data_IF_132652319502
#
_entry.id   IF_132652319502
#
_cell.length_a   1.000
_cell.length_b   1.000
_cell.length_c   1.000
_cell.angle_alpha   90.00
_cell.angle_beta   90.00
_cell.angle_gamma   90.00
#
_symmetry.space_group_name_H-M   'P 1'
#
loop_
_entity.id
_entity.type
_entity.pdbx_description
1 polymer ?
#
# COMPACT_ATOMS: atom_id res chain seq x y z
N UNK A 1 1.64 -7.81 17.22
CA UNK A 1 1.49 -8.17 18.33
C UNK A 1 1.03 -9.85 18.41
N UNK A 2 -0.63 -9.48 18.15
CA UNK A 2 -1.52 -10.79 18.19
C UNK A 2 -0.87 -12.51 17.82
N UNK A 3 -0.39 -12.33 16.37
CA UNK A 3 0.43 -13.49 15.55
C UNK A 3 1.48 -13.70 17.03
N UNK A 4 2.31 -12.90 17.40
CA UNK A 4 3.23 -13.45 18.57
C UNK A 4 2.42 -14.17 19.77
N UNK A 5 1.40 -13.39 20.02
CA UNK A 5 0.69 -14.18 21.50
C UNK A 5 -0.06 -15.59 20.86
N UNK A 6 -0.54 -15.69 19.68
CA UNK A 6 -1.01 -16.77 19.12
C UNK A 6 -0.08 -18.18 19.45
N UNK A 7 1.31 -17.27 18.74
CA UNK A 7 2.68 -18.74 18.85
C UNK A 7 2.84 -19.09 20.45
N UNK A 8 2.82 -18.23 21.45
CA UNK A 8 3.32 -18.45 23.30
C UNK A 8 2.34 -19.37 22.68
N UNK A 9 0.81 -19.09 22.78
CA UNK A 9 -0.51 -19.81 23.37
C UNK A 9 -0.33 -21.28 23.01
N UNK A 10 -0.56 -21.10 21.42
CA UNK A 10 -0.70 -22.51 21.17
C UNK A 10 1.06 -22.99 20.84
N UNK A 11 2.14 -22.73 21.82
CA UNK A 11 3.07 -23.62 21.60
C UNK A 11 3.03 -25.01 22.24
N UNK A 12 3.55 -25.99 21.34
CA UNK A 12 3.69 -27.57 21.22
C UNK A 12 2.20 -27.78 20.64
N UNK A 13 1.11 -27.25 20.66
CA UNK A 13 -0.02 -27.58 19.99
C UNK A 13 -0.29 -26.68 19.22
N UNK A 14 -0.26 -27.35 17.66
CA UNK A 14 -0.55 -26.45 16.43
C UNK A 14 -2.28 -26.87 16.11
N UNK A 15 -3.00 -25.90 16.31
CA UNK A 15 -4.69 -25.92 16.40
C UNK A 15 -4.95 -26.00 14.94
N UNK A 16 -4.58 -26.03 13.77
CA UNK A 16 -4.05 -26.65 12.47
C UNK A 16 -3.90 -27.73 12.27
N UNK A 17 -2.94 -27.92 13.12
CA UNK A 17 -2.55 -29.90 12.63
C UNK A 17 -3.19 -30.86 13.54
N UNK A 18 -4.35 -30.05 14.25
CA UNK A 18 -4.71 -30.93 15.29
C UNK A 18 -5.96 -31.36 15.30
N UNK A 19 -6.56 -30.39 13.78
CA UNK A 19 -7.51 -30.55 13.18
C UNK A 19 -8.69 -29.69 13.72
N UNK A 20 -8.27 -28.89 14.72
CA UNK A 20 -9.20 -27.72 15.34
C UNK A 20 -9.42 -26.43 14.34
N UNK A 21 -8.91 -26.32 13.77
CA UNK A 21 -9.27 -25.06 12.91
C UNK A 21 -8.96 -25.82 11.18
N UNK A 22 -9.99 -25.54 10.09
CA UNK A 22 -9.61 -25.86 8.89
C UNK A 22 -8.76 -24.84 7.88
N UNK A 23 -8.85 -23.74 8.38
CA UNK A 23 -8.02 -22.27 7.58
C UNK A 23 -6.71 -21.76 8.66
N UNK A 24 -5.85 -21.28 7.94
CA UNK A 24 -4.64 -20.98 9.51
C UNK A 24 -5.38 -19.17 9.75
N UNK A 25 -6.17 -18.83 8.32
CA UNK A 25 -6.66 -17.55 9.05
C UNK A 25 -8.17 -17.41 10.07
N UNK A 26 -8.14 -18.34 10.51
CA UNK A 26 -9.10 -18.54 11.69
C UNK A 26 -8.52 -18.74 13.17
N UNK A 27 -7.04 -18.32 12.78
CA UNK A 27 -6.18 -18.70 14.37
C UNK A 27 -6.90 -17.68 15.30
N UNK A 28 -6.78 -16.65 14.92
CA UNK A 28 -7.05 -15.38 15.91
C UNK A 28 -8.42 -15.44 16.22
N UNK A 29 -9.41 -15.65 16.09
CA UNK A 29 -10.91 -15.99 15.96
C UNK A 29 -11.01 -17.01 17.29
N UNK A 30 -9.92 -17.84 17.01
CA UNK A 30 -9.78 -19.21 17.67
C UNK A 30 -9.05 -18.90 19.09
N UNK A 31 -8.09 -18.44 18.97
CA UNK A 31 -7.25 -17.70 19.94
C UNK A 31 -8.53 -17.07 21.34
N UNK A 32 -8.97 -15.95 20.92
CA UNK A 32 -10.32 -15.23 21.14
C UNK A 32 -11.09 -16.10 22.08
N UNK A 33 -11.52 -17.32 21.38
CA UNK A 33 -12.85 -18.12 21.72
C UNK A 33 -11.91 -18.87 22.88
N UNK A 34 -10.44 -19.37 22.48
CA UNK A 34 -9.94 -20.10 23.85
C UNK A 34 -9.48 -18.98 25.67
N UNK A 35 -9.06 -18.08 25.10
CA UNK A 35 -9.18 -17.12 26.21
C UNK A 35 -10.45 -16.91 27.05
N UNK A 36 -11.48 -16.61 26.14
CA UNK A 36 -12.79 -16.10 26.97
C UNK A 36 -13.81 -17.40 27.13
N UNK A 37 -12.92 -18.29 27.16
CA UNK A 37 -14.17 -19.53 27.48
C UNK A 37 -14.96 -19.42 28.42
N UNK A 38 -14.72 -19.09 29.64
CA UNK A 38 -15.32 -18.76 30.92
C UNK A 38 -16.01 -17.53 30.90
N UNK A 39 -15.98 -16.39 30.13
CA UNK A 39 -16.41 -15.14 30.01
C UNK A 39 -17.36 -15.24 29.05
N UNK A 40 -18.67 -15.64 29.21
CA UNK A 40 -19.92 -15.84 28.11
C UNK A 40 -20.04 -13.83 27.57
N UNK A 41 -20.23 -14.01 26.25
CA UNK A 41 -20.47 -12.38 25.56
C UNK A 41 -18.99 -12.11 24.87
N UNK A 42 -17.72 -12.13 25.54
CA UNK A 42 -16.07 -11.11 25.50
C UNK A 42 -15.75 -11.57 23.90
N UNK A 43 -15.92 -13.33 23.52
CA UNK A 43 -15.79 -13.59 22.44
C UNK A 43 -16.92 -12.52 20.97
N UNK A 44 -18.26 -12.44 21.92
CA UNK A 44 -19.33 -11.93 20.46
C UNK A 44 -18.37 -10.38 20.26
N UNK A 45 -18.36 -9.78 21.97
CA UNK A 45 -17.62 -8.24 21.59
C UNK A 45 -16.54 -7.91 21.17
N UNK A 46 -15.43 -9.01 20.80
CA UNK A 46 -14.57 -9.51 20.31
C UNK A 46 -14.48 -8.95 18.20
N UNK A 47 -15.33 -10.14 18.02
CA UNK A 47 -15.82 -10.40 16.74
C UNK A 47 -16.71 -9.01 16.38
N UNK A 48 -17.51 -8.34 17.14
CA UNK A 48 -18.22 -7.02 16.85
C UNK A 48 -17.79 -6.17 16.95
N UNK A 49 -16.26 -5.94 17.27
CA UNK A 49 -15.49 -4.51 17.31
C UNK A 49 -14.48 -4.61 16.00
N UNK A 50 -14.03 -5.99 15.58
CA UNK A 50 -13.52 -6.26 14.66
C UNK A 50 -13.91 -6.23 13.08
N UNK A 51 -15.66 -6.45 13.19
CA UNK A 51 -16.85 -5.96 12.22
C UNK A 51 -16.72 -4.57 12.25
N UNK A 52 -17.07 -3.88 12.99
CA UNK A 52 -17.19 -2.11 13.15
C UNK A 52 -15.66 -1.52 12.50
N UNK A 53 -14.72 -2.12 12.90
CA UNK A 53 -13.36 -1.64 12.58
C UNK A 53 -13.43 -1.85 10.90
N UNK A 54 -13.67 -3.03 10.19
CA UNK A 54 -13.48 -3.23 9.08
C UNK A 54 -14.36 -2.32 8.28
N UNK A 55 -16.03 -2.06 9.00
CA UNK A 55 -16.67 -1.68 8.27
C UNK A 55 -16.66 -0.03 7.82
N UNK A 56 -16.09 0.32 8.93
CA UNK A 56 -15.52 1.77 8.79
C UNK A 56 -14.63 2.01 8.19
N UNK A 57 -13.28 1.54 7.85
CA UNK A 57 -12.41 1.49 6.95
C UNK A 57 -13.20 1.37 5.31
N UNK A 58 -13.73 0.11 5.29
CA UNK A 58 -14.61 -0.28 3.89
C UNK A 58 -15.74 1.14 3.60
N UNK A 59 -16.41 1.47 4.13
CA UNK A 59 -17.28 2.91 3.84
C UNK A 59 -16.30 3.86 3.49
N UNK A 60 -14.67 4.64 4.34
CA UNK A 60 -14.24 5.55 3.73
C UNK A 60 -13.77 5.32 2.33
N UNK A 61 -13.06 4.04 2.14
CA UNK A 61 -12.57 3.55 1.40
C UNK A 61 -13.80 3.76 0.03
N UNK A 62 -15.07 3.12 -0.16
CA UNK A 62 -15.90 3.01 -1.08
C UNK A 62 -16.82 4.54 -1.33
N UNK A 63 -16.26 5.63 -0.21
CA UNK A 63 -16.65 6.84 -0.31
C UNK A 63 -15.81 8.06 -1.09
N UNK A 64 -14.94 7.51 -0.35
CA UNK A 64 -13.82 8.25 -1.27
C UNK A 64 -13.66 7.54 -2.78
N UNK A 65 -13.59 6.41 -3.18
CA UNK A 65 -13.61 5.68 -4.55
C UNK A 65 -14.90 6.81 -5.24
N UNK A 66 -16.26 6.66 -4.67
CA UNK A 66 -16.93 7.15 -5.49
C UNK A 66 -16.62 8.38 -6.00
N UNK A 67 -16.17 9.79 -4.69
CA UNK A 67 -15.45 10.74 -4.87
C UNK A 67 -14.53 10.63 -6.23
N UNK A 68 -13.94 10.44 -6.13
CA UNK A 68 -12.51 9.93 -7.37
C UNK A 68 -13.07 9.79 -8.74
N UNK A 69 -14.44 8.79 -8.84
CA UNK A 69 -14.71 8.24 -10.08
C UNK A 69 -15.44 9.44 -10.23
N UNK A 70 -16.32 10.04 -9.64
CA UNK A 70 -17.06 11.57 -9.81
C UNK A 70 -16.08 12.24 -10.30
N UNK A 71 -15.00 12.73 -9.76
CA UNK A 71 -14.30 13.76 -10.09
C UNK A 71 -13.08 13.38 -11.53
N UNK A 72 -13.85 12.24 -11.76
CA UNK A 72 -12.59 11.94 -13.20
C UNK A 72 -13.86 11.83 -14.40
N UNK A 73 -15.17 12.03 -14.06
CA UNK A 73 -15.87 12.01 -15.27
C UNK A 73 -16.25 13.37 -15.23
N UNK A 74 -15.98 14.36 -14.24
CA UNK A 74 -16.05 15.73 -14.40
C UNK A 74 -14.78 16.73 -14.61
N UNK A 75 -14.01 15.91 -14.79
CA UNK A 75 -12.64 16.47 -14.73
C UNK A 75 -11.95 17.05 -15.77
N UNK A 76 -13.01 16.79 -16.94
CA UNK A 76 -12.88 16.97 -18.49
C UNK A 76 -13.01 18.25 -19.07
N UNK A 77 -13.98 19.22 -17.80
CA UNK A 77 -14.37 20.44 -17.84
C UNK A 77 -13.52 21.32 -17.37
N UNK A 78 -12.88 21.64 -18.21
CA UNK A 78 -11.81 23.07 -18.06
C UNK A 78 -12.26 24.45 -17.21
N UNK A 79 -12.50 24.02 -15.78
CA UNK A 79 -12.72 24.59 -14.65
C UNK A 79 -11.74 25.49 -14.28
N UNK A 80 -11.47 27.23 -15.06
CA UNK A 80 -10.32 27.86 -14.28
C UNK A 80 -10.21 27.46 -12.41
N UNK A 81 -8.71 27.80 -12.08
CA UNK A 81 -8.52 27.69 -10.79
C UNK A 81 -9.13 28.23 -9.85
N UNK A 82 -9.16 29.40 -10.07
CA UNK A 82 -10.30 30.36 -9.22
C UNK A 82 -11.52 30.23 -9.06
N UNK A 83 -12.43 29.45 -9.87
CA UNK A 83 -13.81 29.07 -9.70
C UNK A 83 -13.83 27.75 -9.07
N UNK A 84 -12.84 26.92 -9.16
CA UNK A 84 -12.69 25.29 -8.92
C UNK A 84 -13.46 25.43 -7.35
N UNK A 85 -12.91 25.86 -5.65
CA UNK A 85 -13.18 25.87 -5.07
C UNK A 85 -14.75 26.46 -4.91
N UNK A 86 -14.97 27.21 -5.33
CA UNK A 86 -16.40 27.67 -5.59
C UNK A 86 -17.49 26.53 -6.29
N UNK A 87 -17.04 26.06 -7.39
CA UNK A 87 -17.77 25.27 -8.01
C UNK A 87 -17.86 24.06 -7.36
N UNK A 88 -16.80 23.00 -6.64
CA UNK A 88 -16.81 22.18 -5.88
C UNK A 88 -17.74 22.16 -4.76
N UNK A 89 -17.91 23.58 -4.13
CA UNK A 89 -19.05 23.51 -2.71
C UNK A 89 -20.16 23.69 -3.38
N UNK A 90 -20.30 24.60 -4.72
CA UNK A 90 -22.08 24.40 -4.96
C UNK A 90 -22.14 22.72 -5.83
N UNK A 91 -21.73 22.15 -6.19
CA UNK A 91 -21.39 20.98 -6.96
C UNK A 91 -21.64 19.87 -5.89
N UNK A 92 -20.74 19.86 -4.48
CA UNK A 92 -21.57 18.93 -3.28
C UNK A 92 -22.70 19.29 -2.30
N UNK A 93 -23.56 20.06 -3.23
CA UNK A 93 -24.50 20.31 -2.31
C UNK A 93 -25.88 19.95 -3.14
N UNK A 94 -25.79 19.86 -4.53
CA UNK A 94 -26.67 19.20 -5.07
C UNK A 94 -27.57 17.75 -4.48
N UNK A 95 -28.64 18.18 -4.26
CA UNK A 95 -29.22 16.44 -4.08
C UNK A 95 -28.67 15.34 -4.99
N UNK A 96 -28.59 16.04 -6.78
CA UNK A 96 -28.35 15.36 -7.65
C UNK A 96 -26.79 14.24 -7.39
N UNK A 97 -26.04 14.90 -6.83
CA UNK A 97 -24.42 14.47 -6.81
C UNK A 97 -24.25 13.75 -5.65
N UNK A 98 -25.03 13.86 -4.29
CA UNK A 98 -25.48 13.00 -3.34
C UNK A 98 -25.91 11.78 -3.22
N UNK A 99 -27.01 12.07 -4.75
CA UNK A 99 -27.52 10.57 -4.85
C UNK A 99 -27.44 9.59 -6.03
N UNK A 100 -26.07 10.55 -7.06
CA UNK A 100 -25.24 9.48 -7.98
C UNK A 100 -23.99 9.21 -7.10
N UNK A 101 -23.35 9.57 -5.94
CA UNK A 101 -22.09 9.39 -5.12
C UNK A 101 -22.68 7.55 -4.39
N UNK A 102 -23.90 8.10 -3.65
CA UNK A 102 -24.45 7.18 -3.24
C UNK A 102 -24.67 5.63 -3.82
N UNK A 103 -25.36 6.39 -5.52
CA UNK A 103 -25.32 4.91 -6.31
C UNK A 103 -24.05 4.71 -7.00
N UNK A 104 -23.22 4.91 -6.69
CA UNK A 104 -21.60 4.75 -7.57
C UNK A 104 -21.47 3.86 -6.09
N UNK A 105 -21.73 4.60 -4.94
CA UNK A 105 -20.60 3.64 -3.70
C UNK A 105 -21.67 2.50 -3.78
N UNK A 106 -22.67 2.16 -3.39
CA UNK A 106 -23.67 0.77 -3.98
C UNK A 106 -23.01 0.32 -5.25
N UNK A 107 -23.43 0.71 -6.01
CA UNK A 107 -22.28 -0.38 -7.23
C UNK A 107 -20.95 -0.65 -6.98
N UNK A 108 -20.09 -0.16 -6.34
CA UNK A 108 -18.87 -0.59 -5.69
C UNK A 108 -18.76 -1.58 -4.75
N UNK A 109 -19.75 -1.27 -3.63
CA UNK A 109 -19.71 -2.16 -2.56
C UNK A 109 -20.44 -3.59 -3.38
N UNK A 110 -21.42 -4.06 -4.40
CA UNK A 110 -21.69 -4.68 -5.07
C UNK A 110 -20.81 -5.81 -5.09
N UNK A 111 -19.98 -5.09 -6.42
CA UNK A 111 -18.79 -5.63 -6.80
C UNK A 111 -17.71 -5.88 -5.70
N UNK A 112 -17.35 -5.22 -5.16
CA UNK A 112 -16.43 -5.54 -3.57
C UNK A 112 -16.81 -6.94 -2.81
N UNK A 113 -18.08 -7.25 -3.02
CA UNK A 113 -19.00 -8.00 -2.10
C UNK A 113 -19.07 -9.52 -2.79
N UNK A 114 -18.94 -9.03 -4.33
CA UNK A 114 -19.29 -10.24 -5.26
C UNK A 114 -17.42 -10.73 -5.30
N UNK A 115 -17.02 -10.27 -5.64
CA UNK A 115 -15.03 -10.53 -5.92
C UNK A 115 -14.90 -11.11 -4.29
N UNK A 116 -15.03 -10.38 -3.10
CA UNK A 116 -15.15 -11.72 -1.82
C UNK A 116 -15.59 -12.75 -1.71
N UNK A 117 -16.82 -13.47 -2.36
CA UNK A 117 -17.47 -14.45 -2.34
C UNK A 117 -16.32 -15.44 -3.34
N UNK A 118 -15.53 -14.96 -4.70
CA UNK A 118 -14.81 -15.35 -5.18
C UNK A 118 -13.32 -16.17 -4.44
N UNK A 119 -12.35 -15.27 -3.83
CA UNK A 119 -12.13 -15.26 -2.36
C UNK A 119 -11.94 -16.89 -1.96
N UNK A 120 -13.42 -17.39 -2.02
CA UNK A 120 -13.57 -18.67 -1.41
C UNK A 120 -12.24 -19.81 -1.47
N UNK A 121 -12.19 -19.87 -3.11
CA UNK A 121 -11.95 -20.73 -4.15
C UNK A 121 -9.83 -20.33 -4.45
N UNK A 122 -9.02 -19.57 -3.83
CA UNK A 122 -8.49 -18.42 -3.74
C UNK A 122 -7.53 -19.33 -2.75
N UNK A 123 -6.30 -20.48 -3.42
CA UNK A 123 -5.72 -21.15 -2.54
C UNK A 123 -4.33 -19.95 -1.93
N UNK A 124 -4.48 -20.42 -0.43
CA UNK A 124 -3.40 -19.49 0.24
C UNK A 124 -3.88 -18.78 1.34
N UNK A 125 -2.71 -18.31 2.08
CA UNK A 125 -3.11 -17.17 3.70
C UNK A 125 -4.34 -16.15 3.12
N UNK A 126 -4.83 -15.33 3.38
CA UNK A 126 -5.31 -13.93 3.03
C UNK A 126 -4.87 -12.59 3.42
N UNK A 127 -4.28 -12.69 4.41
CA UNK A 127 -3.46 -11.95 4.70
C UNK A 127 -2.62 -11.35 4.57
N UNK A 128 -1.81 -12.75 3.26
CA UNK A 128 -0.49 -12.57 2.58
C UNK A 128 -0.91 -12.43 1.18
N UNK A 129 -2.01 -12.53 0.99
CA UNK A 129 -2.51 -11.95 -0.29
C UNK A 129 -2.61 -10.24 -0.01
N UNK A 130 -3.64 -10.03 0.51
CA UNK A 130 -3.98 -8.68 1.02
C UNK A 130 -2.62 -8.01 1.08
N UNK A 131 -1.58 -8.37 1.87
CA UNK A 131 -0.59 -7.32 2.15
C UNK A 131 0.49 -7.07 1.05
N UNK A 132 0.08 -8.14 -0.07
CA UNK A 132 1.22 -8.34 -1.46
C UNK A 132 0.02 -7.05 -2.53
N UNK A 133 -1.19 -7.04 -2.42
CA UNK A 133 -1.99 -6.37 -3.31
C UNK A 133 -2.03 -5.13 -2.57
N UNK A 134 -1.73 -4.83 -1.28
CA UNK A 134 -1.71 -3.29 -0.85
C UNK A 134 0.14 -2.47 -1.29
N UNK A 135 0.79 -3.69 -1.03
CA UNK A 135 2.57 -3.29 -1.48
C UNK A 135 2.29 -2.76 -2.70
N UNK A 136 1.93 -3.65 -3.91
CA UNK A 136 2.19 -3.05 -5.43
C UNK A 136 1.62 -2.24 -5.66
N UNK A 137 0.03 -1.60 -4.82
CA UNK A 137 -0.26 -0.70 -5.41
C UNK A 137 0.79 0.47 -4.69
N UNK A 138 0.84 0.82 -3.49
CA UNK A 138 1.83 1.25 -2.55
C UNK A 138 3.05 1.59 -2.95
N UNK A 139 3.68 0.95 -3.04
CA UNK A 139 5.16 1.47 -3.52
C UNK A 139 5.39 2.40 -4.85
N UNK A 140 4.90 1.86 -5.85
CA UNK A 140 5.03 3.10 -7.12
C UNK A 140 4.30 4.57 -6.37
N UNK A 141 3.08 4.62 -6.10
CA UNK A 141 2.32 5.98 -5.58
C UNK A 141 3.88 6.43 -4.45
N UNK A 142 4.14 5.65 -3.51
CA UNK A 142 5.15 6.62 -2.75
C UNK A 142 6.46 6.91 -3.31
N UNK A 143 6.88 6.50 -4.18
CA UNK A 143 8.06 6.92 -5.00
C UNK A 143 7.27 7.76 -6.07
N UNK A 144 6.57 8.18 -6.53
CA UNK A 144 5.59 9.35 -6.88
C UNK A 144 5.79 10.53 -6.25
N UNK A 145 5.47 10.60 -4.96
CA UNK A 145 5.41 11.48 -4.17
C UNK A 145 6.89 12.00 -3.57
N UNK A 146 7.59 10.76 -3.90
CA UNK A 146 8.96 11.00 -3.16
C UNK A 146 9.80 11.26 -4.21
N UNK A 147 9.60 11.27 -5.69
CA UNK A 147 10.34 12.26 -7.15
C UNK A 147 9.64 13.68 -6.90
N UNK A 148 8.54 13.35 -6.58
CA UNK A 148 7.78 15.50 -7.11
C UNK A 148 8.38 16.12 -5.81
N UNK A 149 8.85 15.16 -4.61
CA UNK A 149 9.46 16.08 -3.71
C UNK A 149 10.71 16.23 -3.60
N UNK A 150 11.36 15.72 -4.22
CA UNK A 150 12.73 15.39 -4.18
C UNK A 150 13.58 15.69 -5.86
N UNK A 151 13.26 15.26 -6.75
CA UNK A 151 13.68 15.39 -8.18
C UNK A 151 12.89 16.41 -8.98
N UNK A 152 13.55 18.19 -8.73
CA UNK A 152 12.61 18.58 -9.59
C UNK A 152 12.84 18.61 -11.06
N UNK A 153 13.83 17.30 -11.59
CA UNK A 153 13.98 17.08 -13.06
C UNK A 153 12.74 16.61 -13.60
N UNK A 154 12.19 16.11 -12.86
CA UNK A 154 10.74 14.71 -13.40
C UNK A 154 9.95 15.50 -14.23
N UNK A 155 9.89 15.19 -15.02
CA UNK A 155 8.17 15.40 -15.87
C UNK A 155 7.44 14.93 -16.05
N UNK A 156 5.71 15.11 -16.60
CA UNK A 156 4.71 14.08 -16.38
C UNK A 156 5.14 12.90 -17.47
N UNK A 157 5.74 13.22 -18.52
CA UNK A 157 6.07 12.05 -18.98
C UNK A 157 6.87 10.92 -18.51
N UNK A 158 7.60 11.25 -17.76
CA UNK A 158 8.63 10.67 -16.82
C UNK A 158 8.01 9.75 -16.10
N UNK A 159 7.11 10.12 -15.28
CA UNK A 159 5.99 10.22 -14.08
C UNK A 159 5.56 8.82 -14.48
N UNK A 160 4.59 9.18 -15.85
CA UNK A 160 3.80 7.91 -16.43
C UNK A 160 4.50 7.10 -17.22
N UNK A 161 5.59 7.28 -17.63
CA UNK A 161 6.42 6.13 -18.26
C UNK A 161 6.82 4.84 -16.67
N UNK A 162 6.91 5.68 -16.16
CA UNK A 162 8.04 5.29 -14.75
C UNK A 162 7.31 4.28 -13.91
N UNK A 163 5.63 4.95 -13.74
CA UNK A 163 4.86 4.23 -13.03
C UNK A 163 4.14 3.00 -13.97
N UNK A 164 4.02 3.19 -15.16
CA UNK A 164 3.92 1.85 -16.11
C UNK A 164 4.82 0.84 -15.89
N UNK A 165 6.19 1.08 -16.41
CA UNK A 165 6.95 0.55 -16.53
C UNK A 165 7.46 -0.54 -15.29
N UNK A 166 7.08 0.18 -13.69
CA UNK A 166 7.45 -0.59 -12.59
C UNK A 166 6.39 -1.26 -11.93
N UNK A 167 4.93 -0.54 -12.89
CA UNK A 167 3.62 -1.33 -12.22
C UNK A 167 3.41 -2.98 -13.31
N UNK A 168 3.69 -2.97 -14.25
CA UNK A 168 3.50 -4.56 -15.15
C UNK A 168 4.45 -5.39 -14.60
N UNK A 169 5.67 -5.51 -14.02
CA UNK A 169 6.39 -6.60 -13.59
C UNK A 169 5.94 -6.60 -12.43
N UNK A 170 5.29 -5.76 -11.43
CA UNK A 170 4.60 -6.00 -10.18
C UNK A 170 3.86 -6.73 -10.08
N UNK A 171 2.97 -6.23 -11.04
CA UNK A 171 1.31 -7.07 -11.34
C UNK A 171 1.65 -8.43 -11.72
N UNK A 172 2.66 -8.78 -12.82
CA UNK A 172 3.01 -10.33 -13.19
C UNK A 172 3.61 -10.82 -12.21
N UNK A 173 4.11 -10.66 -11.52
CA UNK A 173 4.72 -11.39 -10.20
C UNK A 173 3.77 -11.38 -9.13
N UNK A 174 2.77 -10.73 -8.90
CA UNK A 174 1.74 -10.69 -8.13
C UNK A 174 0.91 -11.67 -8.42
N UNK A 175 0.44 -11.59 -9.54
CA UNK A 175 -0.54 -12.79 -10.05
C UNK A 175 0.31 -14.26 -9.83
N UNK A 176 1.67 -14.20 -10.07
CA UNK A 176 2.38 -15.50 -10.57
C UNK A 176 2.10 -16.34 -9.25
N UNK A 177 2.64 -15.38 -7.83
CA UNK A 177 2.07 -15.93 -6.47
C UNK A 177 1.19 -16.11 -6.78
N UNK A 178 0.26 -15.46 -6.78
CA UNK A 178 -1.72 -15.68 -6.68
C UNK A 178 -2.05 -17.33 -7.33
N UNK A 179 -1.43 -18.04 -8.12
CA UNK A 179 -1.84 -18.69 -9.46
C UNK A 179 -0.96 -20.15 -9.58
N UNK A 180 0.15 -19.53 -9.25
CA UNK A 180 1.39 -20.52 -8.94
C UNK A 180 1.68 -20.75 -7.37
N UNK A 181 1.47 -21.29 -6.77
CA UNK A 181 1.61 -21.22 -5.53
C UNK A 181 2.94 -22.10 -5.25
N UNK A 182 4.41 -21.88 -5.12
CA UNK A 182 4.79 -23.02 -4.39
C UNK A 182 4.47 -22.83 -2.78
N UNK A 183 4.27 -24.24 -2.49
CA UNK A 183 4.00 -24.85 -1.21
C UNK A 183 5.26 -23.55 -0.20
N UNK A 184 4.25 -22.93 0.69
CA UNK A 184 5.03 -22.46 1.39
C UNK A 184 5.34 -23.51 2.70
N UNK A 185 7.03 -23.57 2.03
CA UNK A 185 7.95 -24.59 3.66
C UNK A 185 7.71 -23.81 4.62
N UNK A 186 6.90 -23.40 5.01
CA UNK A 186 7.21 -22.69 6.59
C UNK A 186 8.55 -23.63 7.15
N UNK A 187 9.72 -23.18 7.34
CA UNK A 187 10.41 -23.82 7.76
C UNK A 187 9.59 -23.87 9.70
N UNK A 188 10.29 -25.10 9.86
CA UNK A 188 9.41 -25.51 10.93
C UNK A 188 9.83 -24.72 12.52
N UNK A 189 9.77 -23.72 12.15
CA UNK A 189 9.93 -22.36 12.88
C UNK A 189 10.01 -23.04 15.01
N UNK A 190 8.69 -24.05 14.61
CA UNK A 190 8.86 -24.90 16.09
C UNK A 190 8.29 -25.89 15.64
N UNK A 191 8.91 -27.35 15.85
CA UNK A 191 8.82 -28.74 16.26
C UNK A 191 7.06 -28.68 16.72
N UNK A 192 5.83 -28.16 15.68
CA UNK A 192 4.47 -28.44 16.26
C UNK A 192 4.35 -30.04 15.73
N UNK A 193 4.50 -30.89 16.56
CA UNK A 193 4.06 -32.42 16.76
C UNK A 193 2.17 -32.14 17.00
N UNK A 194 1.69 -32.71 16.44
CA UNK A 194 -0.23 -32.96 16.49
C UNK A 194 0.09 -33.94 18.38
N UNK A 195 1.31 -34.46 18.01
CA UNK A 195 1.08 -35.55 19.35
C UNK A 195 0.87 -34.95 20.73
N UNK A 196 1.05 -34.05 21.20
CA UNK A 196 1.10 -33.26 22.26
C UNK A 196 0.02 -33.08 22.25
N UNK A 197 -0.99 -32.82 21.20
CA UNK A 197 -2.26 -32.23 21.67
C UNK A 197 -3.31 -33.13 21.69
N UNK A 198 -3.05 -34.53 22.09
CA UNK A 198 -3.98 -35.68 22.62
C UNK A 198 -3.66 -35.77 24.06
N UNK A 199 -4.68 -35.85 25.03
CA UNK A 199 -4.22 -36.56 26.69
C UNK A 199 -4.41 -37.73 26.31
N UNK A 200 -3.36 -38.43 25.76
CA UNK A 200 -2.96 -40.09 25.63
C UNK A 200 -2.17 -40.33 26.85
N UNK A 201 -2.64 -40.85 28.46
CA UNK A 201 -2.10 -41.86 29.39
C UNK A 201 -1.12 -43.06 28.34
N UNK A 202 0.01 -42.80 28.35
CA UNK A 202 0.45 -43.88 27.74
C UNK A 202 1.02 -43.67 26.36
N UNK A 203 2.19 -43.26 26.33
CA UNK A 203 2.94 -43.68 24.86
C UNK A 203 4.23 -43.53 25.41
N UNK A 204 5.03 -44.60 25.14
CA UNK A 204 6.60 -44.83 25.67
C UNK A 204 7.08 -43.99 24.59
N UNK A 205 7.82 -42.87 24.72
CA UNK A 205 8.79 -42.21 23.77
C UNK A 205 10.05 -43.21 23.57
N UNK A 206 9.83 -43.57 22.55
CA UNK A 206 11.02 -44.30 21.39
C UNK A 206 12.08 -43.09 21.57
N UNK A 207 12.64 -42.15 21.75
CA UNK A 207 13.99 -41.23 21.54
C UNK A 207 14.42 -41.99 20.32
N UNK A 208 14.12 -42.17 19.18
CA UNK A 208 14.75 -42.15 17.59
C UNK A 208 15.64 -40.25 17.87
N UNK A 209 16.88 -40.61 17.80
CA UNK A 209 17.51 -39.46 17.78
C UNK A 209 17.57 -38.70 15.93
N UNK A 210 16.24 -37.84 16.13
CA UNK A 210 16.65 -36.49 14.75
C UNK A 210 18.03 -36.61 14.12
N UNK A 211 17.49 -36.64 12.47
CA UNK A 211 18.54 -36.47 12.05
C UNK A 211 18.54 -34.86 12.45
N UNK A 212 20.01 -34.16 12.60
CA UNK A 212 20.31 -32.85 12.45
C UNK A 212 19.96 -32.53 11.45
N UNK A 213 18.79 -31.69 10.55
CA UNK A 213 18.21 -30.89 9.56
C UNK A 213 19.72 -29.38 10.06
N UNK A 214 20.75 -29.84 8.88
CA UNK A 214 21.61 -28.86 8.58
C UNK A 214 21.11 -27.62 8.12
N UNK A 215 20.38 -26.86 9.00
CA UNK A 215 20.18 -25.94 8.24
C UNK A 215 21.45 -25.08 7.64
N UNK A 216 21.17 -24.39 6.45
CA UNK A 216 21.98 -24.07 5.45
C UNK A 216 22.35 -22.61 5.51
N UNK A 217 23.83 -22.66 6.34
CA UNK A 217 24.75 -21.50 6.29
C UNK A 217 24.33 -20.29 5.66
N UNK A 218 22.92 -20.03 5.51
CA UNK A 218 22.76 -18.72 4.69
C UNK A 218 23.84 -17.55 5.46
N UNK A 219 24.47 -16.30 4.58
CA UNK A 219 25.02 -15.22 4.96
C UNK A 219 24.06 -14.23 5.77
N UNK A 220 23.95 -13.75 6.53
CA UNK A 220 23.39 -13.22 7.56
C UNK A 220 22.33 -11.46 6.53
N UNK A 221 23.04 -11.34 5.42
CA UNK A 221 22.71 -10.55 4.18
C UNK A 221 21.30 -11.28 3.45
N UNK A 222 21.38 -12.80 3.47
CA UNK A 222 20.58 -13.01 3.15
C UNK A 222 19.32 -13.52 3.91
N UNK A 223 19.03 -13.06 4.89
CA UNK A 223 17.98 -13.24 6.15
C UNK A 223 16.73 -12.20 5.69
N UNK A 224 17.67 -11.18 4.97
CA UNK A 224 17.16 -9.71 5.01
C UNK A 224 15.88 -9.93 3.81
N UNK A 225 16.37 -10.87 2.87
CA UNK A 225 15.44 -11.26 1.85
C UNK A 225 14.81 -12.35 1.90
N UNK A 226 14.70 -13.09 3.57
CA UNK A 226 13.62 -14.24 3.45
C UNK A 226 12.61 -13.06 5.01
N UNK A 227 12.68 -11.76 5.43
CA UNK A 227 11.77 -11.20 6.12
C UNK A 227 10.82 -10.57 5.00
N UNK A 228 10.78 -10.42 4.00
CA UNK A 228 9.66 -10.16 3.46
C UNK A 228 10.23 -10.30 1.84
N UNK A 229 9.82 -11.63 1.49
CA UNK A 229 9.54 -11.84 -0.17
C UNK A 229 8.77 -11.07 -0.98
N UNK A 230 7.79 -10.19 0.01
CA UNK A 230 6.98 -9.22 -0.72
C UNK A 230 7.52 -7.94 -0.74
N UNK A 231 8.25 -7.41 0.54
CA UNK A 231 8.80 -6.02 0.82
C UNK A 231 9.52 -6.14 -0.65
N UNK A 232 10.47 -6.95 -0.77
CA UNK A 232 12.02 -6.56 -1.73
C UNK A 232 11.15 -6.21 -3.04
N UNK A 233 10.23 -6.98 -3.33
CA UNK A 233 9.60 -6.42 -4.60
C UNK A 233 9.12 -5.06 -4.94
N UNK A 234 8.37 -4.61 -4.03
CA UNK A 234 8.30 -3.26 -3.68
C UNK A 234 9.23 -2.24 -3.73
N UNK A 235 10.39 -2.28 -3.16
CA UNK A 235 11.92 -1.92 -3.62
C UNK A 235 12.39 -1.55 -4.88
N UNK A 236 12.45 -3.00 -5.23
CA UNK A 236 12.63 -3.03 -6.48
C UNK A 236 11.88 -2.29 -7.82
N UNK A 237 10.29 -2.29 -7.48
CA UNK A 237 9.95 -1.61 -8.48
C UNK A 237 9.94 0.10 -8.52
N UNK A 238 10.38 0.32 -6.79
CA UNK A 238 10.59 1.74 -6.70
C UNK A 238 11.45 2.43 -7.22
N UNK A 239 12.55 1.67 -7.12
CA UNK A 239 14.33 1.99 -8.07
C UNK A 239 13.78 1.40 -9.54
N UNK A 240 12.86 0.83 -10.25
CA UNK A 240 12.63 0.84 -11.68
C UNK A 240 12.04 1.99 -11.99
N UNK A 241 11.21 2.24 -11.10
CA UNK A 241 10.34 3.70 -11.47
C UNK A 241 11.19 5.12 -11.37
N UNK A 242 12.09 5.31 -10.22
CA UNK A 242 13.14 6.27 -10.22
C UNK A 242 13.53 6.52 -11.39
N UNK A 243 14.31 5.32 -11.86
CA UNK A 243 15.77 5.27 -12.86
C UNK A 243 14.63 5.80 -14.33
N UNK A 244 13.45 4.95 -14.69
CA UNK A 244 12.83 5.19 -15.81
C UNK A 244 12.65 6.25 -15.73
N UNK A 245 11.89 7.19 -14.54
CA UNK A 245 11.04 8.82 -14.59
C UNK A 245 11.96 9.67 -15.20
N UNK A 246 13.53 9.54 -14.26
CA UNK A 246 14.42 10.27 -14.48
C UNK A 246 14.79 10.20 -15.96
N UNK A 247 15.33 8.76 -16.69
CA UNK A 247 15.80 8.99 -17.82
C UNK A 247 14.73 9.21 -18.60
N UNK A 248 13.49 9.02 -19.13
CA UNK A 248 12.37 9.59 -19.61
C UNK A 248 12.12 11.01 -19.88
N UNK A 249 12.46 11.88 -18.42
CA UNK A 249 12.47 12.96 -17.80
C UNK A 249 13.56 13.56 -18.73
N UNK A 250 14.48 12.97 -19.05
CA UNK A 250 15.64 13.13 -19.50
C UNK A 250 15.83 13.89 -20.93
N UNK A 251 14.96 12.78 -21.81
CA UNK A 251 15.18 12.43 -23.08
C UNK A 251 13.74 13.66 -23.59
N UNK A 252 12.94 13.29 -22.66
CA UNK A 252 11.37 14.38 -23.43
C UNK A 252 11.21 15.60 -22.21
N UNK A 253 11.59 16.81 -23.26
CA UNK A 253 11.62 17.81 -22.29
C UNK A 253 10.32 18.18 -22.48
N UNK A 254 9.68 18.63 -21.51
CA UNK A 254 7.97 18.95 -21.39
C UNK A 254 7.99 20.54 -21.34
N UNK A 255 7.37 21.04 -22.24
CA UNK A 255 6.96 22.71 -22.22
C UNK A 255 6.13 22.99 -20.17
N UNK A 256 7.22 22.69 -19.74
CA UNK A 256 5.99 22.86 -17.89
C UNK A 256 5.80 24.36 -18.17
N UNK A 257 4.40 24.19 -17.89
CA UNK A 257 3.63 25.71 -16.96
C UNK A 257 4.89 25.85 -16.08
N UNK A 258 5.13 27.59 -15.94
CA UNK A 258 5.95 27.75 -14.86
C UNK A 258 5.39 27.56 -13.67
N UNK A 259 5.89 26.93 -12.75
CA UNK A 259 5.56 26.45 -11.57
C UNK A 259 4.97 27.15 -10.51
N UNK A 260 3.31 27.49 -9.95
CA UNK A 260 3.24 28.49 -9.19
C UNK A 260 3.46 28.92 -7.66
N UNK A 261 4.37 29.71 -8.12
CA UNK A 261 5.17 30.83 -6.48
C UNK A 261 4.48 29.69 -5.17
N UNK A 262 3.28 30.11 -5.35
CA UNK A 262 2.64 29.39 -3.84
C UNK A 262 2.99 28.13 -3.35
N UNK A 263 3.61 27.03 -4.40
CA UNK A 263 3.99 25.78 -3.75
C UNK A 263 5.14 25.51 -3.70
N UNK A 264 6.06 26.49 -3.92
CA UNK A 264 7.67 26.32 -3.06
C UNK A 264 7.18 26.01 -1.72
N UNK A 265 7.66 25.20 -1.72
CA UNK A 265 8.04 25.04 0.10
C UNK A 265 9.26 25.57 0.58
N UNK A 266 8.82 25.96 1.30
CA UNK A 266 10.37 27.03 2.40
C UNK A 266 11.00 26.15 2.65
N UNK A 267 11.16 24.70 2.87
CA UNK A 267 12.07 24.20 3.62
C UNK A 267 13.06 23.73 2.77
N UNK A 268 13.09 24.00 1.36
CA UNK A 268 14.51 24.03 0.29
C UNK A 268 15.21 24.83 0.06
N UNK A 269 14.27 26.36 0.46
CA UNK A 269 15.36 27.52 0.86
C UNK A 269 15.71 27.51 2.13
N UNK A 270 16.21 27.30 2.86
CA UNK A 270 16.95 26.67 4.08
C UNK A 270 18.60 26.94 3.86
N UNK A 271 19.25 27.50 4.41
CA UNK A 271 20.74 27.40 4.33
C UNK A 271 21.34 26.76 4.71
N UNK A 272 20.37 25.43 5.22
CA UNK A 272 20.98 24.08 6.06
C UNK A 272 21.51 22.93 4.95
N UNK A 273 20.32 23.32 3.63
CA UNK A 273 20.54 22.02 2.95
C UNK A 273 21.56 22.35 1.64
N UNK A 274 22.13 21.25 1.24
CA UNK A 274 23.52 20.99 0.08
C UNK A 274 23.11 21.98 -0.61
N UNK A 275 24.42 22.56 -1.46
CA UNK A 275 23.83 23.78 -2.44
C UNK A 275 23.93 22.75 -3.91
N UNK A 276 24.06 21.68 -4.46
CA UNK A 276 23.78 21.20 -5.49
C UNK A 276 21.55 20.94 -5.40
N UNK A 277 20.90 20.87 -4.12
CA UNK A 277 19.82 20.26 -3.82
C UNK A 277 18.88 22.12 -4.35
N UNK A 278 19.49 23.05 -3.44
CA UNK A 278 19.06 24.60 -3.96
C UNK A 278 19.19 25.18 -5.04
N UNK A 279 20.30 24.32 -6.01
CA UNK A 279 20.41 24.84 -7.26
C UNK A 279 19.40 24.20 -8.05
N UNK A 280 19.03 23.06 -7.98
CA UNK A 280 18.12 22.10 -8.13
C UNK A 280 17.17 22.78 -8.54
N UNK A 281 16.53 22.78 -7.21
CA UNK A 281 15.28 23.44 -7.02
C UNK A 281 14.95 24.99 -6.88
N UNK A 282 16.08 25.90 -7.54
CA UNK A 282 15.94 27.36 -7.81
C UNK A 282 16.17 27.78 -9.17
N UNK A 283 16.03 26.91 -10.16
CA UNK A 283 16.07 26.85 -11.70
C UNK A 283 14.38 27.19 -11.74
N UNK A 284 13.78 27.99 -12.13
CA UNK A 284 13.90 28.94 -12.73
C UNK A 284 13.61 30.76 -12.70
N UNK A 285 13.60 30.94 -11.30
CA UNK A 285 12.91 32.11 -10.79
C UNK A 285 13.96 33.65 -11.51
N UNK A 286 15.09 33.51 -11.13
CA UNK A 286 16.33 34.09 -11.48
C UNK A 286 16.24 35.11 -12.89
N UNK A 287 15.63 34.58 -13.64
CA UNK A 287 15.89 35.28 -14.82
C UNK A 287 14.95 35.66 -15.32
N UNK A 288 13.74 35.05 -15.17
CA UNK A 288 12.35 36.18 -15.58
C UNK A 288 11.76 37.25 -14.84
N UNK A 289 12.40 37.41 -13.19
CA UNK A 289 11.83 38.70 -12.85
C UNK A 289 12.68 39.41 -12.47
N UNK A 290 13.91 39.65 -13.38
CA UNK A 290 14.80 40.72 -13.42
C UNK A 290 14.03 41.08 -15.18
N UNK A 291 13.82 40.46 -16.02
CA UNK A 291 13.05 40.99 -17.08
C UNK A 291 11.60 41.44 -16.97
N UNK A 292 10.89 41.33 -15.89
CA UNK A 292 9.28 42.11 -15.59
C UNK A 292 9.72 43.07 -14.89
N UNK A 293 10.42 43.17 -14.28
CA UNK A 293 10.36 43.95 -13.23
C UNK A 293 11.38 45.35 -13.91
N UNK A 294 11.91 45.09 -15.37
CA UNK A 294 12.62 46.05 -16.13
C UNK A 294 11.82 46.38 -16.73
N UNK A 295 10.44 45.79 -17.45
CA UNK A 295 9.58 46.06 -18.60
C UNK A 295 9.07 47.09 -17.73
N UNK A 296 8.05 46.97 -16.40
CA UNK A 296 7.30 47.78 -15.65
C UNK A 296 7.86 49.01 -15.32
N UNK A 297 9.26 49.12 -14.79
CA UNK A 297 9.78 50.46 -14.80
C UNK A 297 10.18 50.89 -16.20
N UNK A 298 9.96 50.45 -17.24
CA UNK A 298 10.44 51.10 -18.44
C UNK A 298 8.96 51.66 -18.97
N UNK A 299 7.93 50.92 -18.48
CA UNK A 299 6.49 51.55 -19.09
C UNK A 299 5.87 52.77 -18.34
N UNK A 300 6.27 53.09 -16.99
CA UNK A 300 5.98 53.93 -16.30
C UNK A 300 6.44 55.06 -16.14
N UNK A 301 8.18 55.14 -17.36
CA UNK A 301 8.59 56.54 -17.67
C UNK A 301 8.00 56.74 -18.72
N UNK A 302 6.94 56.21 -19.36
CA UNK A 302 6.95 56.71 -20.74
C UNK A 302 4.84 57.06 -20.65
N UNK A 303 4.48 57.46 -19.42
CA UNK A 303 3.64 58.12 -18.90
C UNK A 303 3.57 59.43 -18.55
#
# INVERSE_FOLDING_TARGET
>A
MIGMASISYFRGCDPVKSGKITRIDAIVPFLVQEIFKEIPGMTGVFISSAYSATLSTISTALNSGATIFFTSIIGNVEIKEEKRIFYMRIFITSKFIYYFRKRVSLVFGVFVTFMSMLFIYMPGNIIGIALMVLGSFQAPLTMIFLLGILVPSTNEYGIIAGTIASQIPLVLLSLQKMFFHKPASFQNLVHHTADVCMNVSSISVLLEPVPELVDPSYPWWHRIFWVSKVGWNGFLAMAIMAVVSCVVSRIFKSKTKEPNPKLHLSLFTSKKWPSFMRNAFLLECHKNVQTEEVKILTDEKDF
#
